data_IF_624034299300
#
_entry.id   IF_624034299300
#
_cell.length_a   1.000
_cell.length_b   1.000
_cell.length_c   1.000
_cell.angle_alpha   90.00
_cell.angle_beta   90.00
_cell.angle_gamma   90.00
#
_symmetry.space_group_name_H-M   'P 1'
#
loop_
_entity.id
_entity.type
_entity.pdbx_description
1 polymer ?
#
# COMPACT_ATOMS: atom_id res chain seq x y z
N UNK A 1 61.43 43.91 -9.02
CA UNK A 1 60.68 43.40 -10.07
C UNK A 1 59.84 42.45 -8.98
N UNK A 2 58.78 42.38 -9.39
CA UNK A 2 57.52 40.75 -9.44
C UNK A 2 57.88 39.80 -8.42
N UNK A 3 57.31 39.78 -7.44
CA UNK A 3 56.66 38.72 -6.70
C UNK A 3 55.37 39.05 -6.54
N UNK A 4 55.46 37.22 -7.93
CA UNK A 4 53.47 36.68 -7.75
C UNK A 4 53.38 35.12 -7.48
N UNK A 5 53.13 35.30 -6.22
CA UNK A 5 53.05 33.82 -5.57
C UNK A 5 51.72 33.86 -5.66
N UNK A 6 50.92 33.18 -6.92
CA UNK A 6 49.77 32.78 -6.66
C UNK A 6 49.73 31.11 -5.88
N UNK A 7 49.35 31.30 -4.56
CA UNK A 7 49.16 29.70 -3.95
C UNK A 7 47.46 30.00 -3.73
N UNK A 8 46.88 29.62 -4.48
CA UNK A 8 45.46 29.50 -4.23
C UNK A 8 45.00 28.77 -2.68
N UNK A 9 44.10 29.47 -1.89
CA UNK A 9 43.29 28.91 -1.00
C UNK A 9 42.42 27.81 -1.37
N UNK A 10 42.29 26.65 -1.35
CA UNK A 10 41.67 25.72 -1.37
C UNK A 10 40.60 25.90 0.15
N UNK A 11 39.05 26.30 -0.05
CA UNK A 11 38.27 26.69 0.87
C UNK A 11 37.87 25.15 0.53
N UNK A 12 37.81 24.28 1.55
CA UNK A 12 37.29 23.10 2.21
C UNK A 12 35.65 24.16 1.79
N UNK A 13 35.00 23.60 0.95
CA UNK A 13 33.27 23.87 0.77
C UNK A 13 32.92 22.59 1.50
N UNK A 14 32.65 22.30 2.06
CA UNK A 14 31.95 21.27 2.94
C UNK A 14 30.36 21.67 1.99
N UNK A 15 30.64 20.88 1.21
CA UNK A 15 28.66 20.34 0.27
C UNK A 15 28.20 20.32 1.38
N UNK A 16 27.10 21.45 1.62
CA UNK A 16 25.72 20.57 2.47
C UNK A 16 24.70 19.18 1.66
N UNK A 17 24.52 18.15 2.41
CA UNK A 17 23.91 17.25 2.11
C UNK A 17 22.86 17.99 1.41
N UNK A 18 22.83 18.33 0.33
CA UNK A 18 20.98 18.94 -0.12
C UNK A 18 20.53 17.23 -0.37
N UNK A 19 19.84 16.76 0.65
CA UNK A 19 18.28 15.99 0.12
C UNK A 19 17.33 16.51 -0.64
N UNK A 20 17.26 16.02 -1.84
CA UNK A 20 16.23 16.00 -3.06
C UNK A 20 15.48 16.98 -3.08
N UNK A 21 15.28 17.90 -3.99
CA UNK A 21 14.10 18.69 -4.22
C UNK A 21 13.04 17.53 -5.25
N UNK A 22 11.49 17.38 -4.84
CA UNK A 22 11.42 17.45 -3.15
C UNK A 22 10.51 16.25 -3.06
N UNK A 23 9.80 16.57 -2.12
CA UNK A 23 8.39 15.66 -1.65
C UNK A 23 7.41 15.84 -2.26
N UNK A 24 6.68 15.24 -2.20
CA UNK A 24 5.19 15.47 -2.62
C UNK A 24 4.82 16.43 -1.43
N UNK A 25 3.99 17.58 -1.89
CA UNK A 25 4.44 18.99 -0.30
C UNK A 25 3.53 18.21 0.56
N UNK A 26 4.03 18.28 1.79
CA UNK A 26 4.23 17.71 3.22
C UNK A 26 3.28 18.44 3.73
N UNK A 27 1.47 17.35 4.15
CA UNK A 27 0.22 18.14 4.33
C UNK A 27 0.57 19.51 4.91
N UNK A 28 0.27 20.55 5.33
CA UNK A 28 0.55 21.42 5.87
C UNK A 28 -0.68 20.76 7.20
N UNK A 29 0.20 21.54 8.35
CA UNK A 29 0.13 20.89 9.89
C UNK A 29 -1.67 20.85 10.04
N UNK A 30 -2.33 22.30 9.16
CA UNK A 30 -3.93 22.28 9.38
C UNK A 30 -4.68 21.26 8.28
N UNK A 31 -4.32 21.20 7.38
CA UNK A 31 -4.49 20.22 6.47
C UNK A 31 -4.85 18.66 7.62
N UNK A 32 -3.79 18.27 8.29
CA UNK A 32 -3.69 17.16 9.16
C UNK A 32 -4.46 17.51 10.06
N UNK A 33 -4.41 18.19 10.68
CA UNK A 33 -5.64 18.48 11.35
C UNK A 33 -6.99 18.94 11.76
N UNK A 34 -7.04 18.95 10.31
CA UNK A 34 -8.70 18.29 9.50
C UNK A 34 -8.39 17.44 9.20
N UNK A 35 -8.15 16.83 8.74
CA UNK A 35 -8.33 15.06 8.66
C UNK A 35 -8.68 14.59 9.67
N UNK A 36 -7.54 14.77 10.97
CA UNK A 36 -8.07 14.18 11.96
C UNK A 36 -9.46 14.03 12.75
N UNK A 37 -9.59 16.03 12.77
CA UNK A 37 -11.39 15.77 13.02
C UNK A 37 -12.25 15.11 12.29
N UNK A 38 -12.25 14.68 10.60
CA UNK A 38 -12.69 14.28 9.86
C UNK A 38 -12.94 12.65 10.43
N UNK A 39 -11.82 12.28 10.74
CA UNK A 39 -11.50 11.05 10.91
C UNK A 39 -12.64 10.46 12.63
N UNK A 40 -12.06 11.62 13.20
CA UNK A 40 -13.16 10.92 14.87
C UNK A 40 -14.51 11.39 14.84
N UNK A 41 -14.88 11.99 13.82
CA UNK A 41 -15.98 12.04 12.96
C UNK A 41 -16.82 10.83 12.53
N UNK A 42 -16.00 10.11 11.65
CA UNK A 42 -17.04 9.02 10.89
C UNK A 42 -16.60 7.67 12.06
N UNK A 43 -16.23 7.73 13.13
CA UNK A 43 -15.65 6.48 13.67
C UNK A 43 -16.43 5.23 13.78
N UNK A 44 -18.19 5.86 14.40
CA UNK A 44 -19.55 5.27 14.03
C UNK A 44 -19.76 4.72 12.93
N UNK A 45 -19.61 5.48 11.49
CA UNK A 45 -19.56 5.07 10.34
C UNK A 45 -18.59 3.85 9.81
N UNK A 46 -17.49 3.73 10.47
CA UNK A 46 -16.51 2.82 10.45
C UNK A 46 -16.94 1.57 10.51
N UNK A 47 -17.23 2.10 11.93
CA UNK A 47 -17.94 0.57 13.39
C UNK A 47 -19.13 0.35 12.51
N UNK A 48 -19.59 0.76 11.57
CA UNK A 48 -20.65 -0.01 11.44
C UNK A 48 -20.40 -0.70 9.83
N UNK A 49 -19.41 -0.49 8.97
CA UNK A 49 -19.10 -1.01 8.06
C UNK A 49 -18.06 -2.67 8.67
N UNK A 50 -17.35 -2.08 9.77
CA UNK A 50 -16.69 -3.30 10.74
C UNK A 50 -17.71 -4.79 11.02
N UNK A 51 -19.20 -4.05 11.60
CA UNK A 51 -20.16 -4.96 11.81
C UNK A 51 -20.61 -5.44 10.56
N UNK A 52 -20.72 -4.62 9.63
CA UNK A 52 -21.46 -5.36 8.38
C UNK A 52 -20.55 -6.62 7.56
N UNK A 53 -19.04 -6.36 7.70
CA UNK A 53 -18.25 -7.32 7.01
C UNK A 53 -18.33 -8.60 8.05
N UNK A 54 -17.90 -8.46 9.51
CA UNK A 54 -18.20 -9.54 10.50
C UNK A 54 -19.66 -10.37 9.75
N UNK A 55 -20.56 -9.27 9.71
CA UNK A 55 -21.95 -10.35 9.83
C UNK A 55 -21.71 -11.30 8.44
N UNK A 56 -21.27 -10.49 7.18
CA UNK A 56 -21.46 -11.06 6.03
C UNK A 56 -20.72 -12.21 5.68
N UNK A 57 -19.67 -12.18 6.45
CA UNK A 57 -18.27 -13.43 6.61
C UNK A 57 -19.39 -14.68 7.38
N UNK A 58 -20.03 -14.48 8.48
CA UNK A 58 -20.66 -15.18 9.43
C UNK A 58 -21.27 -15.89 8.58
N UNK A 59 -22.55 -14.78 7.79
CA UNK A 59 -23.39 -15.50 7.18
C UNK A 59 -22.56 -16.63 6.24
N UNK A 60 -21.23 -15.98 5.32
CA UNK A 60 -21.12 -16.82 4.48
C UNK A 60 -20.02 -18.67 4.85
N UNK A 61 -19.91 -17.92 6.28
CA UNK A 61 -19.89 -19.57 6.88
C UNK A 61 -20.53 -20.28 7.32
N UNK A 62 -21.29 -19.85 7.69
CA UNK A 62 -22.58 -20.59 8.22
C UNK A 62 -23.39 -21.23 7.02
N UNK A 63 -23.22 -20.23 5.96
CA UNK A 63 -23.81 -21.21 4.65
C UNK A 63 -23.39 -21.97 4.44
N UNK A 64 -21.73 -21.87 3.97
CA UNK A 64 -21.24 -22.82 3.59
C UNK A 64 -20.69 -23.99 4.82
N UNK A 65 -20.78 -24.05 5.69
CA UNK A 65 -21.21 -25.18 6.57
C UNK A 65 -22.57 -25.91 6.49
N UNK A 66 -23.54 -25.31 6.17
CA UNK A 66 -25.00 -25.58 6.01
C UNK A 66 -25.07 -26.36 4.87
N UNK A 67 -24.57 -25.59 2.99
CA UNK A 67 -23.85 -26.52 2.31
C UNK A 67 -23.26 -27.79 2.00
N UNK A 68 -22.43 -27.86 3.33
CA UNK A 68 -20.97 -28.89 3.49
C UNK A 68 -21.65 -30.42 4.54
N UNK A 69 -23.33 -30.49 4.41
CA UNK A 69 -23.52 -31.33 5.66
C UNK A 69 -23.64 -32.53 4.72
N UNK A 70 -22.23 -32.90 3.89
CA UNK A 70 -22.21 -34.36 3.63
C UNK A 70 -20.38 -34.64 2.81
N UNK A 71 -19.92 -33.58 3.46
CA UNK A 71 -18.21 -33.81 3.05
C UNK A 71 -17.19 -34.37 4.71
N UNK A 72 -16.50 -34.72 4.71
CA UNK A 72 -15.97 -35.01 6.41
C UNK A 72 -14.32 -34.74 5.28
N UNK A 73 -13.74 -33.68 6.72
CA UNK A 73 -12.65 -33.16 6.16
C UNK A 73 -12.62 -32.41 5.40
N UNK A 74 -13.06 -30.86 6.34
CA UNK A 74 -11.91 -29.76 5.98
C UNK A 74 -12.11 -28.89 6.74
N UNK A 75 -11.07 -27.87 7.03
CA UNK A 75 -10.42 -26.82 7.87
C UNK A 75 -11.79 -25.91 8.01
N UNK A 76 -12.71 -26.05 9.57
CA UNK A 76 -13.44 -24.94 9.98
C UNK A 76 -12.24 -23.38 9.84
N UNK A 77 -13.12 -22.41 8.97
CA UNK A 77 -12.52 -21.13 9.34
C UNK A 77 -13.58 -20.27 10.17
N UNK A 78 -13.09 -20.55 11.72
CA UNK A 78 -14.14 -19.85 13.10
C UNK A 78 -14.43 -18.29 12.54
N UNK A 79 -15.68 -17.83 12.91
CA UNK A 79 -16.25 -16.80 12.96
C UNK A 79 -15.06 -15.33 13.32
N UNK A 80 -14.67 -14.35 12.28
CA UNK A 80 -13.92 -13.35 12.67
C UNK A 80 -13.93 -13.42 14.62
N UNK A 81 -12.66 -12.81 14.78
CA UNK A 81 -12.72 -13.07 16.39
C UNK A 81 -12.88 -11.65 17.06
N UNK A 82 -13.78 -10.46 16.53
CA UNK A 82 -13.80 -9.11 16.94
C UNK A 82 -15.31 -9.26 16.93
N UNK A 83 -15.46 -9.32 18.40
CA UNK A 83 -16.91 -9.44 18.55
C UNK A 83 -17.16 -7.60 19.36
N UNK A 84 -15.76 -7.13 18.87
CA UNK A 84 -15.97 -5.22 19.23
C UNK A 84 -15.44 -4.75 17.84
N UNK A 85 -15.30 -3.72 17.82
CA UNK A 85 -14.34 -2.46 16.38
C UNK A 85 -13.23 -2.30 16.87
N UNK A 86 -12.24 -3.29 16.08
CA UNK A 86 -10.65 -2.40 16.65
C UNK A 86 -10.84 -1.08 15.89
N UNK A 87 -10.44 -0.11 17.11
CA UNK A 87 -10.92 1.23 16.65
C UNK A 87 -9.85 2.42 15.90
N UNK A 88 -9.29 1.01 14.97
CA UNK A 88 -7.96 2.45 14.49
C UNK A 88 -8.38 1.78 12.84
N UNK A 89 -8.86 2.92 12.29
CA UNK A 89 -8.71 3.09 10.91
C UNK A 89 -7.63 4.02 10.33
N UNK A 90 -7.82 3.07 9.30
CA UNK A 90 -6.12 3.91 8.24
C UNK A 90 -7.31 4.51 7.58
N UNK A 91 -6.63 6.16 7.70
CA UNK A 91 -7.26 6.85 6.53
C UNK A 91 -5.90 7.19 5.97
N UNK A 92 -6.14 6.66 4.83
CA UNK A 92 -4.86 6.85 3.75
C UNK A 92 -4.50 7.81 3.46
N UNK A 93 -3.74 9.08 3.99
CA UNK A 93 -2.95 10.19 3.47
C UNK A 93 -2.35 9.89 2.15
N UNK A 94 -3.13 10.83 1.69
CA UNK A 94 -2.36 11.17 0.19
C UNK A 94 -0.72 11.87 0.16
N UNK A 95 -0.19 11.90 1.38
CA UNK A 95 0.97 12.37 1.76
C UNK A 95 2.33 10.56 1.34
N UNK A 96 1.58 9.57 1.54
CA UNK A 96 2.49 8.51 1.61
C UNK A 96 2.67 8.00 0.04
N UNK A 97 4.32 8.11 0.11
CA UNK A 97 4.85 7.96 -1.31
C UNK A 97 4.53 6.90 -1.84
N UNK A 98 4.18 6.78 -3.53
CA UNK A 98 3.71 5.57 -4.26
C UNK A 98 5.04 3.99 -4.16
N UNK A 99 6.16 5.16 -3.82
CA UNK A 99 7.80 4.36 -4.19
C UNK A 99 8.09 3.78 -5.05
N UNK A 100 9.37 3.44 -5.55
CA UNK A 100 9.77 3.89 -6.74
C UNK A 100 9.56 2.03 -7.87
N UNK A 101 8.79 1.38 -6.88
CA UNK A 101 8.06 -0.39 -7.91
C UNK A 101 6.58 -0.12 -8.04
N UNK A 102 5.92 0.75 -8.89
CA UNK A 102 4.91 1.19 -9.60
C UNK A 102 5.01 0.85 -11.09
N UNK A 103 4.18 0.09 -11.51
CA UNK A 103 4.49 0.55 -13.09
C UNK A 103 2.93 0.58 -13.54
N UNK A 104 1.91 1.21 -13.91
CA UNK A 104 0.91 1.65 -13.88
C UNK A 104 0.44 0.21 -14.66
N UNK A 105 1.06 0.15 -16.29
CA UNK A 105 0.78 -1.74 -17.25
C UNK A 105 0.06 -2.63 -16.37
N UNK A 106 1.69 -3.13 -15.69
CA UNK A 106 1.10 -3.98 -14.75
C UNK A 106 0.02 -4.11 -14.09
N UNK A 107 -1.50 -3.05 -13.59
CA UNK A 107 -2.40 -2.83 -13.07
C UNK A 107 -3.45 -3.21 -13.84
N UNK A 108 -4.17 -4.48 -13.13
CA UNK A 108 -4.79 -5.17 -13.93
C UNK A 108 -5.66 -5.47 -13.19
N UNK A 109 -7.53 -5.56 -13.57
CA UNK A 109 -8.92 -5.58 -13.17
C UNK A 109 -9.22 -7.09 -12.29
N UNK A 110 -9.13 -7.56 -11.47
CA UNK A 110 -8.81 -8.70 -10.71
C UNK A 110 -8.84 -9.14 -9.29
N UNK A 111 -9.93 -9.66 -8.48
CA UNK A 111 -9.96 -10.02 -6.89
C UNK A 111 -8.87 -11.25 -6.83
N UNK A 112 -8.07 -11.58 -7.51
CA UNK A 112 -7.33 -12.73 -7.14
C UNK A 112 -5.68 -11.95 -7.83
N UNK A 113 -5.05 -11.32 -7.18
CA UNK A 113 -3.58 -11.09 -8.02
C UNK A 113 -2.21 -11.76 -7.08
N UNK A 114 -2.53 -13.17 -6.77
CA UNK A 114 -1.46 -14.37 -6.56
C UNK A 114 -0.67 -14.33 -7.70
N UNK A 115 -1.13 -14.54 -8.71
CA UNK A 115 -0.44 -15.46 -9.66
C UNK A 115 0.02 -16.94 -9.57
N UNK A 116 -0.34 -17.18 -8.42
CA UNK A 116 0.43 -18.69 -7.74
C UNK A 116 1.72 -18.06 -7.38
N UNK A 117 2.02 -16.74 -6.56
CA UNK A 117 3.43 -16.56 -6.09
C UNK A 117 3.25 -17.87 -5.18
N UNK A 118 4.29 -18.24 -4.68
CA UNK A 118 4.42 -19.17 -3.39
C UNK A 118 4.41 -17.86 -1.96
N UNK A 119 3.81 -18.67 -1.09
CA UNK A 119 3.28 -17.85 0.14
C UNK A 119 2.36 -18.15 1.43
N UNK A 120 2.28 -17.80 2.27
CA UNK A 120 0.96 -17.98 3.16
C UNK A 120 0.11 -16.51 2.56
N UNK A 121 -0.73 -17.68 2.36
CA UNK A 121 -2.80 -17.22 1.41
C UNK A 121 -3.47 -15.79 2.29
N UNK A 122 -3.49 -14.85 1.70
CA UNK A 122 -3.74 -13.91 2.27
C UNK A 122 -4.73 -13.48 1.80
N UNK A 123 -6.00 -13.26 2.75
CA UNK A 123 -7.71 -12.40 1.86
C UNK A 123 -7.48 -10.92 2.68
N UNK A 124 -7.52 -9.84 1.83
CA UNK A 124 -7.61 -8.64 2.58
C UNK A 124 -9.08 -8.15 2.17
N UNK A 125 -9.58 -7.78 3.60
CA UNK A 125 -10.59 -7.14 3.40
C UNK A 125 -10.55 -5.47 3.16
N UNK A 126 -11.12 -4.86 2.58
CA UNK A 126 -11.53 -3.45 2.70
C UNK A 126 -12.33 -2.61 2.75
N UNK A 127 -12.77 -1.70 3.62
CA UNK A 127 -14.22 -1.18 3.36
C UNK A 127 -13.64 0.66 3.15
N UNK A 128 -13.97 1.22 2.16
CA UNK A 128 -13.51 2.21 1.49
C UNK A 128 -15.00 4.17 2.34
N UNK A 129 -14.57 5.00 2.69
CA UNK A 129 -15.34 5.59 2.95
C UNK A 129 -14.81 7.32 2.60
N UNK A 130 -15.56 7.73 2.53
CA UNK A 130 -15.67 9.44 1.91
C UNK A 130 -15.69 10.17 3.60
N UNK A 131 -14.57 10.51 3.60
CA UNK A 131 -13.79 11.60 4.80
C UNK A 131 -14.84 12.60 4.82
N UNK A 132 -15.34 13.30 4.08
CA UNK A 132 -16.49 14.33 4.11
C UNK A 132 -17.42 13.86 4.82
N UNK A 133 -18.44 12.68 4.15
CA UNK A 133 -19.71 13.15 4.13
C UNK A 133 -19.53 11.62 5.31
N UNK A 134 -18.70 10.54 5.86
CA UNK A 134 -19.12 9.54 6.62
C UNK A 134 -19.54 8.62 5.83
N UNK A 135 -19.64 8.64 4.67
CA UNK A 135 -20.25 7.44 3.97
C UNK A 135 -19.48 6.74 3.18
N UNK A 136 -19.97 5.46 3.04
CA UNK A 136 -18.98 4.52 2.32
C UNK A 136 -19.11 4.66 0.88
N UNK A 137 -17.89 4.85 0.14
CA UNK A 137 -18.03 4.94 -0.96
C UNK A 137 -17.74 3.41 -2.16
N UNK A 138 -19.13 4.08 -2.59
CA UNK A 138 -19.31 2.92 -4.00
C UNK A 138 -18.58 2.99 -5.26
N UNK A 139 -18.08 1.87 -5.61
CA UNK A 139 -17.60 2.38 -7.71
C UNK A 139 -16.32 2.99 -7.21
N UNK A 140 -15.26 2.40 -6.47
CA UNK A 140 -14.06 3.64 -6.35
C UNK A 140 -13.04 2.30 -6.75
N UNK A 141 -11.72 2.61 -7.87
CA UNK A 141 -11.37 1.48 -7.80
C UNK A 141 -10.09 1.29 -6.73
N UNK A 142 -9.94 0.22 -5.76
CA UNK A 142 -8.56 0.23 -5.21
C UNK A 142 -7.61 -0.46 -5.55
N UNK A 143 -6.43 -0.22 -5.78
CA UNK A 143 -5.07 -0.77 -6.46
C UNK A 143 -4.26 -1.14 -5.03
N UNK A 144 -3.81 -2.26 -5.61
CA UNK A 144 -2.74 -2.80 -4.75
C UNK A 144 -1.63 -3.48 -5.39
N UNK A 145 -0.12 -3.31 -4.65
CA UNK A 145 0.91 -4.24 -5.33
C UNK A 145 2.10 -4.06 -3.91
N UNK A 146 2.35 -5.28 -4.20
CA UNK A 146 3.85 -5.39 -2.89
C UNK A 146 4.75 -6.56 -3.66
N UNK A 147 5.41 -6.73 -3.00
CA UNK A 147 6.50 -7.72 -3.18
C UNK A 147 6.20 -8.84 -2.57
N UNK A 148 6.83 -10.26 -3.34
CA UNK A 148 6.59 -12.08 -2.80
C UNK A 148 7.15 -11.78 -1.99
N UNK A 149 7.02 -13.31 -1.30
CA UNK A 149 7.73 -13.51 -0.21
C UNK A 149 9.22 -13.64 0.01
N UNK A 150 9.82 -13.32 -0.94
CA UNK A 150 11.45 -13.34 -0.59
C UNK A 150 11.73 -11.86 -1.59
N UNK A 151 10.81 -10.66 -1.14
CA UNK A 151 10.82 -9.68 -1.39
C UNK A 151 11.19 -8.87 -2.84
N UNK A 152 10.87 -9.94 -3.80
CA UNK A 152 10.85 -9.26 -5.15
C UNK A 152 9.37 -8.73 -5.71
N UNK A 153 9.29 -7.71 -6.29
CA UNK A 153 8.41 -6.68 -6.80
C UNK A 153 8.01 -7.63 -8.19
N UNK A 154 6.79 -7.32 -9.09
CA UNK A 154 6.54 -7.95 -10.41
C UNK A 154 6.93 -6.74 -11.21
N UNK A 155 7.05 -6.69 -12.43
CA UNK A 155 7.58 -5.72 -13.20
C UNK A 155 9.08 -5.15 -13.40
N UNK A 156 9.79 -5.74 -12.11
CA UNK A 156 10.74 -5.20 -11.73
C UNK A 156 12.16 -6.70 -11.19
N UNK A 157 11.98 -7.42 -11.58
CA UNK A 157 12.22 -8.95 -11.54
C UNK A 157 13.81 -8.48 -11.53
N UNK A 158 14.73 -7.81 -12.81
CA UNK A 158 15.68 -7.74 -13.11
C UNK A 158 16.51 -6.70 -12.31
N UNK A 159 16.04 -6.31 -11.16
CA UNK A 159 16.32 -5.36 -9.86
C UNK A 159 15.97 -6.09 -8.72
N UNK A 160 17.36 -6.11 -8.06
CA UNK A 160 16.80 -6.29 -6.51
C UNK A 160 16.25 -5.40 -5.60
N UNK A 161 15.24 -6.04 -4.66
CA UNK A 161 15.01 -4.40 -4.23
C UNK A 161 15.55 -4.70 -2.55
N UNK A 162 16.51 -5.68 -2.40
CA UNK A 162 17.39 -5.65 -1.38
C UNK A 162 18.88 -4.95 -1.58
N UNK A 163 18.58 -4.17 -3.15
CA UNK A 163 20.05 -3.51 -3.25
C UNK A 163 19.10 -1.92 -2.50
N UNK A 164 19.53 -0.86 -1.95
CA UNK A 164 19.23 0.22 -1.53
C UNK A 164 18.84 1.61 -3.13
N UNK A 165 18.10 1.78 -2.26
CA UNK A 165 17.11 2.33 -3.56
C UNK A 165 18.39 4.04 -4.63
N UNK A 166 19.03 4.11 -3.82
CA UNK A 166 20.01 5.11 -3.77
C UNK A 166 21.53 4.72 -4.54
N UNK A 167 21.90 3.43 -4.32
CA UNK A 167 22.80 2.42 -4.89
C UNK A 167 22.66 2.14 -6.17
N UNK A 168 20.79 1.54 -6.29
CA UNK A 168 20.19 1.23 -7.60
C UNK A 168 20.80 2.61 -8.51
N UNK A 169 19.87 3.08 -8.13
CA UNK A 169 20.09 4.70 -9.11
C UNK A 169 21.68 5.42 -9.44
N UNK A 170 22.67 5.20 -8.62
CA UNK A 170 23.90 5.04 -9.14
C UNK A 170 24.24 4.16 -9.84
N UNK A 171 24.30 3.25 -9.94
CA UNK A 171 24.79 1.96 -10.82
C UNK A 171 23.62 2.30 -12.20
N UNK A 172 22.31 2.77 -12.17
CA UNK A 172 21.49 3.11 -13.60
C UNK A 172 22.62 4.29 -13.80
N UNK A 173 23.36 5.47 -13.31
CA UNK A 173 24.08 6.38 -13.86
C UNK A 173 21.86 7.69 -13.72
N UNK A 174 21.41 7.57 -12.89
CA UNK A 174 19.90 8.21 -12.65
C UNK A 174 19.71 8.95 -11.39
N UNK A 175 21.15 8.89 -10.81
CA UNK A 175 20.69 9.93 -9.70
C UNK A 175 20.17 11.20 -9.74
N UNK A 176 20.79 12.10 -10.70
CA UNK A 176 20.36 13.33 -10.99
C UNK A 176 19.17 13.94 -11.33
N UNK A 177 18.42 12.85 -12.65
CA UNK A 177 17.45 12.57 -13.64
C UNK A 177 16.15 11.88 -12.90
N UNK A 178 16.27 10.97 -11.99
CA UNK A 178 15.77 10.21 -11.55
C UNK A 178 14.14 11.08 -10.84
N UNK A 179 13.01 10.94 -11.21
CA UNK A 179 11.63 11.89 -10.88
C UNK A 179 10.88 10.22 -10.53
N UNK A 180 10.10 10.66 -9.44
CA UNK A 180 9.25 9.36 -9.50
C UNK A 180 7.70 8.93 -9.38
N UNK A 181 7.50 8.05 -9.63
CA UNK A 181 6.20 8.19 -11.16
C UNK A 181 6.23 8.80 -12.32
N UNK A 182 7.85 8.85 -12.87
CA UNK A 182 7.69 9.30 -14.17
C UNK A 182 9.28 8.74 -14.67
N UNK A 183 10.21 8.63 -14.24
CA UNK A 183 11.30 7.69 -14.97
C UNK A 183 11.12 6.23 -14.69
N UNK A 184 10.74 5.45 -15.62
CA UNK A 184 10.57 4.50 -15.89
C UNK A 184 11.85 3.46 -15.35
N UNK A 185 11.45 2.73 -14.34
CA UNK A 185 12.65 1.55 -14.00
C UNK A 185 12.34 -0.03 -14.24
N UNK A 186 10.91 -0.73 -14.74
CA UNK A 186 10.48 -1.43 -15.10
C UNK A 186 11.73 -2.69 -15.80
N UNK A 187 11.87 -3.71 -16.10
CA UNK A 187 12.33 -4.44 -16.74
C UNK A 187 11.93 -5.82 -17.60
N UNK A 188 10.36 -6.02 -17.05
CA UNK A 188 9.77 -6.92 -17.55
C UNK A 188 8.54 -6.86 -17.48
N UNK A 189 7.95 -7.57 -17.91
CA UNK A 189 6.26 -7.62 -18.20
C UNK A 189 5.31 -8.34 -17.19
N UNK A 190 5.96 -8.57 -15.94
CA UNK A 190 5.16 -9.84 -15.30
C UNK A 190 4.36 -8.87 -14.18
N UNK A 191 3.51 -9.36 -13.79
CA UNK A 191 2.40 -8.56 -12.83
C UNK A 191 1.58 -9.36 -11.95
N UNK A 192 2.45 -9.97 -11.27
CA UNK A 192 2.10 -10.80 -10.11
C UNK A 192 2.03 -9.92 -8.79
N UNK A 193 1.19 -9.97 -7.91
CA UNK A 193 0.78 -9.28 -6.68
C UNK A 193 1.08 -7.79 -7.01
N UNK A 194 0.02 -7.63 -8.32
CA UNK A 194 -0.34 -6.27 -8.18
C UNK A 194 -2.38 -7.00 -8.75
N UNK A 195 -2.97 -5.80 -8.67
CA UNK A 195 -4.17 -6.01 -8.78
C UNK A 195 -5.25 -4.76 -8.13
N UNK A 196 -6.46 -4.51 -9.05
CA UNK A 196 -7.37 -3.60 -8.69
C UNK A 196 -8.59 -4.47 -8.88
N UNK A 197 -9.60 -3.62 -7.42
CA UNK A 197 -10.89 -4.01 -7.76
C UNK A 197 -11.75 -2.86 -7.05
N UNK A 198 -13.08 -2.79 -7.74
CA UNK A 198 -13.95 -1.56 -7.66
C UNK A 198 -14.92 -2.30 -6.30
N UNK A 199 -15.43 -1.13 -5.33
CA UNK A 199 -16.03 -1.20 -4.10
C UNK A 199 -17.10 -1.37 -4.30
N UNK A 200 -18.08 -1.96 -3.73
CA UNK A 200 -19.71 -2.23 -4.07
C UNK A 200 -20.45 -1.45 -3.40
N UNK A 201 -21.89 -1.32 -3.64
CA UNK A 201 -22.53 -0.86 -2.98
C UNK A 201 -22.49 0.11 -1.13
N UNK A 202 -21.85 -0.82 -0.21
CA UNK A 202 -21.01 -0.27 0.57
C UNK A 202 -20.23 -0.06 0.94
N UNK A 203 -19.23 0.78 0.04
CA UNK A 203 -17.84 0.74 -0.01
C UNK A 203 -16.89 -0.43 0.72
N UNK A 204 -17.19 -1.60 0.02
CA UNK A 204 -16.43 -2.89 0.76
C UNK A 204 -15.64 -3.60 -0.34
N UNK A 205 -14.74 -4.19 -0.22
CA UNK A 205 -13.96 -5.10 -1.80
C UNK A 205 -13.56 -6.16 -1.10
N UNK A 206 -13.14 -7.05 -1.76
CA UNK A 206 -11.66 -8.12 -0.67
C UNK A 206 -10.93 -8.23 -2.18
N UNK A 207 -9.46 -8.48 -1.77
CA UNK A 207 -8.46 -8.74 -2.81
C UNK A 207 -8.06 -10.42 -1.80
N UNK A 208 -7.54 -11.23 -2.94
CA UNK A 208 -6.60 -12.57 -2.57
C UNK A 208 -5.35 -12.34 -3.00
N UNK A 209 -4.55 -12.58 -2.11
CA UNK A 209 -2.69 -12.16 -2.37
C UNK A 209 -2.15 -13.36 -1.40
N UNK A 210 -1.06 -13.15 -1.54
CA UNK A 210 -0.25 -13.85 -0.24
C UNK A 210 -0.12 -12.71 0.85
N UNK A 211 0.94 -13.84 1.66
CA UNK A 211 1.29 -12.35 2.94
C UNK A 211 2.81 -11.71 2.63
N UNK A 212 2.87 -10.36 2.35
CA UNK A 212 3.80 -10.15 1.81
C UNK A 212 5.56 -10.28 2.24
N UNK A 213 6.37 -10.02 1.66
CA UNK A 213 7.78 -10.09 2.23
C UNK A 213 8.17 -8.99 2.50
N UNK A 214 9.75 -8.95 2.65
CA UNK A 214 10.33 -7.53 3.30
C UNK A 214 11.03 -7.19 2.05
N UNK A 215 11.53 -6.46 1.84
CA UNK A 215 13.13 -5.86 1.34
C UNK A 215 13.33 -4.71 1.93
N UNK A 216 14.56 -4.23 1.41
CA UNK A 216 15.90 -3.69 2.13
C UNK A 216 15.02 -2.46 2.65
N UNK A 217 15.47 -1.69 3.67
CA UNK A 217 15.18 -0.78 4.33
C UNK A 217 13.18 -0.28 4.48
N UNK A 218 12.86 -1.17 4.23
CA UNK A 218 11.30 -1.02 4.67
C UNK A 218 10.71 -2.10 5.32
N UNK A 219 9.37 -1.84 6.37
CA UNK A 219 8.93 -2.71 7.11
C UNK A 219 7.96 -3.25 5.81
N UNK A 220 7.02 -4.72 6.66
CA UNK A 220 6.45 -5.28 5.86
C UNK A 220 5.17 -4.98 5.42
N UNK A 221 5.07 -3.94 4.08
CA UNK A 221 3.74 -3.26 3.65
C UNK A 221 3.09 -3.87 2.03
N UNK A 222 1.71 -3.30 2.17
CA UNK A 222 0.95 -3.68 0.86
C UNK A 222 0.94 -1.98 0.50
N UNK A 223 1.47 -1.46 -0.67
CA UNK A 223 0.75 -0.24 -1.27
C UNK A 223 -0.44 -0.13 -1.75
N UNK A 224 -1.34 0.79 -1.63
CA UNK A 224 -2.62 1.05 -1.78
C UNK A 224 -2.94 2.36 -2.43
N UNK A 225 -3.59 2.57 -3.74
CA UNK A 225 -4.17 3.77 -4.20
C UNK A 225 -5.49 3.28 -4.33
N UNK A 226 -6.43 4.34 -4.25
CA UNK A 226 -7.89 5.16 -4.57
C UNK A 226 -7.99 5.40 -5.93
N UNK A 227 -8.82 5.11 -6.66
CA UNK A 227 -9.61 6.13 -7.71
C UNK A 227 -10.48 5.96 -7.84
N UNK A 228 -11.33 7.44 -8.61
CA UNK A 228 -12.17 7.51 -9.05
C UNK A 228 -12.98 7.65 -10.29
N UNK A 229 -14.04 7.69 -11.03
CA UNK A 229 -14.32 7.88 -12.29
C UNK A 229 -13.79 6.66 -12.94
N UNK A 230 -13.39 5.94 -12.52
CA UNK A 230 -12.90 4.33 -14.18
C UNK A 230 -13.98 3.82 -14.74
N UNK A 231 -13.19 3.31 -15.60
CA UNK A 231 -13.67 2.86 -16.67
C UNK A 231 -12.73 1.54 -17.34
N UNK A 232 -13.76 0.70 -17.71
CA UNK A 232 -12.93 -0.77 -18.35
C UNK A 232 -13.16 -0.67 -20.09
N UNK A 233 -12.47 -0.64 -20.73
CA UNK A 233 -12.61 0.04 -22.22
C UNK A 233 -12.72 -1.74 -22.73
N UNK A 234 -13.35 -1.93 -23.80
CA UNK A 234 -13.85 -3.10 -24.19
C UNK A 234 -12.20 -3.78 -24.37
N UNK A 235 -11.43 -3.48 -24.96
CA UNK A 235 -10.05 -4.27 -24.79
C UNK A 235 -8.96 -4.56 -23.48
N UNK A 236 -9.80 -4.03 -22.27
CA UNK A 236 -9.78 -4.78 -21.32
C UNK A 236 -8.70 -3.55 -20.40
N UNK A 237 -8.54 -2.41 -20.91
CA UNK A 237 -7.25 -1.14 -20.54
C UNK A 237 -8.58 -0.69 -19.24
N UNK A 238 -7.72 -0.40 -18.39
CA UNK A 238 -8.38 0.61 -17.24
C UNK A 238 -8.30 1.74 -17.46
N UNK A 239 -8.85 2.92 -17.54
CA UNK A 239 -8.42 4.50 -17.54
C UNK A 239 -9.44 4.61 -15.94
N UNK A 240 -8.85 5.10 -15.25
CA UNK A 240 -8.84 5.90 -14.08
C UNK A 240 -8.90 7.45 -14.25
N UNK A 241 -9.97 7.97 -13.25
CA UNK A 241 -9.96 9.23 -13.33
C UNK A 241 -8.69 9.34 -12.00
N UNK A 242 -9.01 11.08 -10.99
CA UNK A 242 -7.60 10.87 -10.44
C UNK A 242 -7.48 10.21 -9.39
N UNK A 243 -6.77 10.33 -9.21
CA UNK A 243 -5.51 8.83 -7.82
C UNK A 243 -6.57 10.26 -6.43
N UNK A 244 -7.15 9.62 -6.01
CA UNK A 244 -8.41 10.49 -4.90
C UNK A 244 -7.31 10.01 -3.02
N UNK A 245 -6.11 8.82 -3.63
CA UNK A 245 -5.59 8.58 -2.02
C UNK A 245 -4.00 7.67 -2.78
N UNK A 246 -3.33 7.56 -2.34
CA UNK A 246 -2.12 6.83 -2.25
C UNK A 246 -1.42 6.74 -0.44
N UNK A 247 -1.63 5.56 -0.63
CA UNK A 247 -0.21 4.77 0.98
C UNK A 247 -0.36 3.67 1.03
N UNK A 248 0.07 3.32 2.31
CA UNK A 248 0.62 2.24 2.39
C UNK A 248 0.06 1.32 3.66
N UNK A 249 -0.02 0.16 3.65
CA UNK A 249 -0.88 -0.53 4.81
C UNK A 249 0.35 -1.49 5.53
N UNK A 250 0.21 -1.66 6.80
CA UNK A 250 1.37 -2.57 6.97
C UNK A 250 0.82 -3.62 8.14
N UNK A 251 1.87 -4.35 8.47
CA UNK A 251 1.10 -5.38 9.33
C UNK A 251 1.73 -5.57 10.36
N UNK A 252 1.00 -6.04 11.53
CA UNK A 252 1.30 -7.05 13.59
C UNK A 252 2.63 -7.47 13.04
N UNK A 253 3.55 -6.18 13.95
CA UNK A 253 4.84 -6.59 13.88
C UNK A 253 5.18 -7.97 14.33
N UNK A 254 3.93 -8.72 15.93
CA UNK A 254 4.10 -9.56 16.21
C UNK A 254 3.27 -11.09 14.82
N UNK A 255 3.12 -10.72 13.80
CA UNK A 255 2.52 -11.38 13.14
C UNK A 255 3.97 -11.52 12.05
N UNK A 256 4.27 -10.21 12.29
CA UNK A 256 5.54 -10.32 10.77
C UNK A 256 6.85 -11.09 11.72
N UNK A 257 6.96 -11.45 13.02
CA UNK A 257 7.53 -12.60 13.85
C UNK A 257 7.40 -13.83 13.17
N UNK A 258 6.15 -14.32 13.09
CA UNK A 258 5.53 -15.44 13.25
C UNK A 258 5.78 -16.46 12.02
N UNK A 259 5.57 -15.12 11.16
CA UNK A 259 5.28 -15.64 9.36
C UNK A 259 6.35 -15.95 8.73
N UNK A 260 7.70 -14.53 9.26
CA UNK A 260 9.03 -14.62 8.55
C UNK A 260 9.80 -15.85 8.93
N UNK A 261 8.99 -16.54 10.09
CA UNK A 261 9.68 -17.59 10.73
C UNK A 261 9.88 -18.57 9.46
N UNK A 262 8.36 -18.89 9.02
CA UNK A 262 8.33 -19.84 8.11
C UNK A 262 8.81 -20.24 6.46
N UNK A 263 9.04 -20.95 5.50
CA UNK A 263 9.00 -21.33 4.41
C UNK A 263 7.77 -20.36 3.31
N UNK A 264 7.86 -19.59 2.72
CA UNK A 264 9.37 -19.22 1.63
C UNK A 264 10.18 -17.81 2.25
N UNK A 265 9.79 -17.47 3.22
CA UNK A 265 10.30 -16.50 4.18
C UNK A 265 11.63 -16.44 4.36
N UNK A 266 11.32 -17.14 5.05
CA UNK A 266 12.96 -17.48 5.90
C UNK A 266 14.06 -18.16 5.16
N UNK A 267 13.99 -17.98 3.55
CA UNK A 267 14.48 -18.37 2.91
C UNK A 267 15.41 -17.26 2.40
N UNK A 268 14.61 -15.86 2.54
CA UNK A 268 14.93 -14.62 2.39
C UNK A 268 16.09 -14.31 3.22
N UNK A 269 17.95 -14.17 3.43
CA UNK A 269 18.78 -14.32 4.69
C UNK A 269 19.84 -13.03 3.86
N UNK A 270 19.35 -12.90 3.11
CA UNK A 270 20.36 -11.90 2.24
C UNK A 270 20.63 -10.14 3.15
N UNK A 271 19.65 -9.98 3.28
CA UNK A 271 19.54 -8.89 4.44
C UNK A 271 18.68 -9.26 5.92
N UNK A 272 18.97 -7.92 6.29
CA UNK A 272 18.19 -8.13 7.68
C UNK A 272 16.74 -7.37 7.28
N UNK A 273 15.78 -7.88 8.06
CA UNK A 273 14.27 -7.27 7.82
C UNK A 273 14.25 -6.05 8.67
N UNK A 274 13.76 -4.80 8.39
CA UNK A 274 13.54 -3.66 8.91
C UNK A 274 12.15 -3.83 9.81
N UNK A 275 11.95 -3.30 11.00
CA UNK A 275 10.50 -3.80 11.42
C UNK A 275 9.82 -2.45 11.72
N UNK A 276 8.77 -2.17 12.27
CA UNK A 276 7.55 -1.66 11.71
C UNK A 276 7.86 0.12 12.94
N UNK A 277 9.08 -0.25 14.16
CA UNK A 277 9.90 0.41 14.80
C UNK A 277 10.58 1.76 13.85
N UNK A 278 11.38 0.80 13.24
CA UNK A 278 12.35 1.41 12.57
C UNK A 278 12.07 2.11 11.05
N UNK A 279 11.13 1.09 10.46
CA UNK A 279 10.42 2.68 9.11
C UNK A 279 10.20 3.69 9.08
N UNK A 280 10.67 4.89 8.88
CA UNK A 280 10.53 6.17 9.11
C UNK A 280 9.30 6.30 8.07
N UNK A 281 8.55 5.75 7.18
CA UNK A 281 7.47 6.08 6.63
C UNK A 281 6.23 5.40 7.26
N UNK A 282 6.44 4.65 8.23
CA UNK A 282 5.33 4.07 8.71
C UNK A 282 4.87 5.42 9.92
N UNK A 283 5.83 6.11 10.15
CA UNK A 283 5.27 7.42 11.06
C UNK A 283 4.91 8.65 10.35
N UNK A 284 5.13 8.21 8.91
CA UNK A 284 4.22 9.88 8.09
C UNK A 284 2.73 9.16 8.07
N UNK A 285 2.86 7.57 7.89
CA UNK A 285 1.51 6.63 7.81
C UNK A 285 0.66 6.82 8.84
N UNK A 286 1.00 7.08 10.53
CA UNK A 286 0.62 6.84 11.82
C UNK A 286 0.35 8.16 12.26
N UNK A 287 0.84 9.21 11.63
CA UNK A 287 0.29 10.73 12.15
C UNK A 287 -0.97 11.02 12.27
N UNK A 288 -1.34 11.56 13.70
CA UNK A 288 -2.33 12.08 13.85
C UNK A 288 -3.81 11.14 14.01
N UNK A 289 -3.88 9.56 15.00
CA UNK A 289 -4.62 9.00 15.13
C UNK A 289 -5.28 7.77 13.77
N UNK A 290 -4.31 7.77 13.07
CA UNK A 290 -4.93 6.62 12.26
C UNK A 290 -3.55 5.59 12.24
N UNK A 291 -4.25 4.25 12.42
CA UNK A 291 -3.57 3.09 12.01
C UNK A 291 -3.43 2.32 10.71
N UNK A 292 -2.12 3.23 10.02
CA UNK A 292 -2.26 1.88 8.52
C UNK A 292 -1.68 0.02 8.78
N UNK A 293 -2.16 0.13 10.17
CA UNK A 293 -1.57 -1.53 10.34
C UNK A 293 -2.89 -2.44 10.16
N UNK A 294 -2.52 -3.39 9.28
CA UNK A 294 -4.10 -4.01 8.93
C UNK A 294 -4.66 -5.12 10.51
N UNK A 295 -5.70 -5.18 10.21
CA UNK A 295 -6.07 -5.85 11.87
C UNK A 295 -6.13 -7.98 10.97
N UNK A 296 -5.12 -8.53 11.56
CA UNK A 296 -5.38 -9.76 10.83
C UNK A 296 -6.06 -11.22 12.13
N UNK A 297 -6.41 -11.81 11.53
CA UNK A 297 -7.06 -13.33 11.89
C UNK A 297 -6.28 -14.38 11.43
N UNK A 298 -6.40 -15.44 12.11
CA UNK A 298 -5.91 -16.90 11.06
C UNK A 298 -7.58 -17.24 10.21
N UNK A 299 -6.96 -17.61 9.09
CA UNK A 299 -7.98 -18.11 8.07
C UNK A 299 -9.15 -18.70 8.49
N UNK A 300 -8.49 -20.24 9.12
CA UNK A 300 -9.30 -21.20 9.57
C UNK A 300 -9.38 -20.73 11.43
N UNK A 301 -9.34 -19.80 11.86
CA UNK A 301 -9.26 -19.11 13.46
C UNK A 301 -8.04 -19.84 14.39
N UNK A 302 -7.37 -20.98 13.86
CA UNK A 302 -6.44 -21.76 14.67
C UNK A 302 -4.51 -20.86 14.59
N UNK A 303 -4.02 -21.13 13.36
CA UNK A 303 -2.96 -20.59 13.01
C UNK A 303 -2.78 -19.92 11.78
N UNK A 304 -1.94 -19.01 12.00
CA UNK A 304 -1.91 -17.91 10.91
C UNK A 304 -1.07 -18.46 9.63
N UNK A 305 -0.35 -19.47 9.84
CA UNK A 305 1.01 -19.91 8.56
C UNK A 305 -0.54 -21.02 8.02
N UNK A 306 -1.42 -21.35 8.22
CA UNK A 306 -2.41 -21.63 7.17
C UNK A 306 -3.61 -21.25 6.30
N UNK A 307 -3.16 -19.57 6.83
CA UNK A 307 -3.58 -18.50 5.84
C UNK A 307 -4.06 -17.63 6.81
N UNK A 308 -4.26 -15.86 6.70
CA UNK A 308 -4.72 -15.25 6.81
C UNK A 308 -5.86 -14.21 6.15
N UNK A 309 -7.06 -13.89 6.84
CA UNK A 309 -7.62 -12.46 6.97
C UNK A 309 -7.49 -11.48 7.68
N UNK A 310 -7.00 -10.84 6.62
CA UNK A 310 -6.75 -8.98 6.91
C UNK A 310 -7.69 -8.04 6.67
N UNK A 311 -8.45 -7.46 7.75
CA UNK A 311 -9.21 -6.01 7.79
C UNK A 311 -8.76 -4.62 8.10
N UNK A 312 -9.37 -3.90 7.27
CA UNK A 312 -8.74 -2.33 7.44
C UNK A 312 -9.85 -1.72 6.58
N UNK A 313 -10.29 -0.25 7.03
CA UNK A 313 -11.05 0.39 6.71
C UNK A 313 -10.38 1.58 6.07
N UNK A 314 -10.47 2.60 4.96
CA UNK A 314 -9.60 3.04 4.25
C UNK A 314 -10.52 4.31 3.87
N UNK A 315 -9.82 5.83 4.82
CA UNK A 315 -10.89 7.20 4.68
C UNK A 315 -9.96 7.50 3.08
N UNK A 316 -11.32 8.34 2.33
CA UNK A 316 -10.32 8.46 1.23
C UNK A 316 -11.67 10.25 1.53
N UNK A 317 -10.20 11.47 1.67
CA UNK A 317 -11.02 12.63 0.86
C UNK A 317 -11.14 12.79 -0.62
N UNK A 318 -12.19 13.09 -0.92
CA UNK A 318 -12.61 12.94 -2.44
C UNK A 318 -12.49 14.23 -2.84
N UNK A 319 -12.30 15.12 -1.63
CA UNK A 319 -12.32 16.51 -2.15
C UNK A 319 -10.69 17.04 -2.11
N UNK A 320 -9.90 16.10 -1.76
CA UNK A 320 -8.50 16.00 -2.08
C UNK A 320 -7.62 15.59 -2.46
N UNK A 321 -8.32 15.89 -4.42
CA UNK A 321 -7.43 15.40 -5.64
C UNK A 321 -6.48 15.55 -5.58
N UNK A 322 -5.16 14.29 -5.20
CA UNK A 322 -3.86 14.56 -5.97
C UNK A 322 -3.58 15.66 -7.42
N UNK A 323 -2.78 16.42 -7.07
CA UNK A 323 -2.64 17.04 -8.66
C UNK A 323 -1.22 16.68 -8.76
N UNK A 324 -0.92 15.62 -10.04
CA UNK A 324 0.63 15.96 -10.70
C UNK A 324 1.06 17.11 -11.47
N UNK A 325 2.68 17.11 -11.70
CA UNK A 325 2.72 18.20 -12.02
C UNK A 325 3.20 18.08 -13.25
N UNK A 326 1.95 18.13 -14.46
CA UNK A 326 2.95 17.95 -16.17
C UNK A 326 4.03 18.69 -16.03
N UNK A 327 4.77 18.50 -16.50
CA UNK A 327 6.17 19.16 -17.03
C UNK A 327 5.53 20.17 -17.79
N UNK A 328 6.12 21.23 -17.43
CA UNK A 328 6.67 22.93 -18.55
C UNK A 328 5.93 22.71 -19.71
N UNK A 329 4.64 23.36 -18.98
CA UNK A 329 3.69 24.56 -20.31
C UNK A 329 3.87 25.40 -19.63
N UNK A 330 4.58 26.29 -19.93
CA UNK A 330 3.82 27.90 -19.48
C UNK A 330 2.61 28.69 -19.94
N UNK A 331 1.67 28.36 -19.82
CA UNK A 331 0.23 29.31 -20.08
C UNK A 331 -1.05 27.80 -20.17
N UNK A 332 -0.94 27.42 -18.70
CA UNK A 332 -2.53 27.55 -18.17
C UNK A 332 -3.24 26.47 -18.80
N UNK A 333 -2.96 25.02 -18.78
CA UNK A 333 -4.01 23.81 -18.69
C UNK A 333 -3.93 23.22 -17.15
N UNK A 334 -4.43 22.91 -16.49
CA UNK A 334 -4.18 22.20 -15.04
C UNK A 334 -4.32 20.47 -15.52
N UNK A 335 -3.16 20.02 -15.82
CA UNK A 335 -3.55 18.37 -16.41
C UNK A 335 -3.65 17.82 -14.97
N UNK A 336 -4.51 16.87 -15.11
CA UNK A 336 -5.65 15.88 -14.34
C UNK A 336 -4.18 14.64 -14.11
N UNK A 337 -3.72 13.81 -13.36
CA UNK A 337 -3.66 12.71 -13.16
C UNK A 337 -4.89 12.25 -12.54
#
# INVERSE_FOLDING_TARGET
>A
MQFFSTLMATGLFATAVVAHPGPHPEPESHDLAKRNTLARRCAGSVAAMNEKRYNKRNFENRRSLEARANYTDFVNTETPYYDVIQNDTCVLTPSVTQGPYVWPRSQTLRQDMTEGQNGIPFTLDVGVLDMATCEPLEDVLVDFWHCNATGKYSSFTGRSADTPFNELLDSLNLTETYDLGVTDLHTDDTTFLRGMWPTNSEGMMEMQTIYPGFYVGRAIHIHAQVHTNWTLAENGTIASGNTVSTGQLYMPEETNVELMALEPYASHTAINRTTNAEDDIIYQSEDNGYSPIISLVPADGVDMANGVIGYITIGVDTTAIELCDAGGAAGGERTYC
#
